data_IF_799769153993
#
_entry.id   IF_799769153993
#
_cell.length_a   1.000
_cell.length_b   1.000
_cell.length_c   1.000
_cell.angle_alpha   90.00
_cell.angle_beta   90.00
_cell.angle_gamma   90.00
#
_symmetry.space_group_name_H-M   'P 1'
#
loop_
_entity.id
_entity.type
_entity.pdbx_description
1 polymer ?
#
# COMPACT_ATOMS: atom_id res chain seq x y z
N UNK A 1 3.21 -46.80 5.60
CA UNK A 1 3.02 -45.47 6.85
C UNK A 1 3.80 -44.74 6.69
N UNK A 2 3.61 -43.67 6.42
CA UNK A 2 4.97 -42.49 6.15
C UNK A 2 3.43 -41.47 7.42
N UNK A 3 5.10 -41.27 8.47
CA UNK A 3 4.73 -39.77 9.30
C UNK A 3 4.87 -38.45 8.70
N UNK A 4 4.15 -37.61 8.26
CA UNK A 4 4.24 -36.18 7.98
C UNK A 4 4.40 -35.73 9.17
N UNK A 5 5.60 -35.30 9.43
CA UNK A 5 6.21 -34.05 10.84
C UNK A 5 5.50 -32.83 10.27
N UNK A 6 4.66 -32.39 11.51
CA UNK A 6 4.34 -31.26 11.56
C UNK A 6 5.22 -30.31 12.24
N UNK A 7 6.01 -29.51 11.44
CA UNK A 7 6.90 -28.43 11.62
C UNK A 7 5.88 -27.24 12.32
N UNK A 8 6.45 -27.30 13.45
CA UNK A 8 5.77 -26.05 14.06
C UNK A 8 6.27 -24.91 13.56
N UNK A 9 5.38 -24.12 13.04
CA UNK A 9 5.69 -22.29 12.88
C UNK A 9 5.88 -21.77 13.69
N UNK A 10 7.16 -21.36 13.81
CA UNK A 10 7.01 -19.96 14.73
C UNK A 10 6.94 -18.77 13.88
N UNK A 11 5.14 -18.11 13.92
CA UNK A 11 5.17 -16.74 13.77
C UNK A 11 6.04 -16.17 15.20
N UNK A 12 7.04 -15.71 15.70
CA UNK A 12 7.25 -14.84 16.70
C UNK A 12 5.99 -13.86 16.71
N UNK A 13 5.03 -14.50 18.08
CA UNK A 13 3.94 -13.77 18.58
C UNK A 13 4.46 -12.55 18.53
N UNK A 14 3.91 -11.34 18.07
CA UNK A 14 4.19 -9.75 18.13
C UNK A 14 2.88 -9.80 18.88
N UNK A 15 3.63 -9.47 19.84
CA UNK A 15 2.70 -8.79 21.23
C UNK A 15 1.72 -7.86 20.32
N UNK A 16 0.26 -8.03 21.30
CA UNK A 16 -0.73 -7.60 21.20
C UNK A 16 -0.60 -5.84 20.51
N UNK A 17 1.05 -5.36 20.45
CA UNK A 17 1.17 -3.93 20.17
C UNK A 17 1.13 -3.39 19.43
N UNK A 18 0.06 -2.10 19.20
CA UNK A 18 -0.57 -1.27 18.36
C UNK A 18 0.55 -0.85 17.32
N UNK A 19 -0.18 -1.16 16.06
CA UNK A 19 0.30 -0.79 14.54
C UNK A 19 0.93 0.14 15.03
N UNK A 20 2.65 0.63 14.66
CA UNK A 20 3.03 1.55 14.83
C UNK A 20 2.53 3.12 14.47
N UNK A 21 1.86 3.65 14.78
CA UNK A 21 0.90 4.84 14.19
C UNK A 21 2.20 5.99 14.01
N UNK A 22 1.94 6.94 13.00
CA UNK A 22 2.34 8.32 12.73
C UNK A 22 2.19 8.42 14.09
N UNK A 23 3.45 8.97 14.92
CA UNK A 23 2.95 9.73 16.15
C UNK A 23 3.21 11.72 15.40
N UNK A 24 2.71 12.09 14.71
CA UNK A 24 2.40 13.77 15.16
C UNK A 24 1.02 13.76 16.22
N UNK A 25 0.85 14.77 16.96
CA UNK A 25 -0.16 15.66 17.50
C UNK A 25 -0.61 15.27 15.98
N UNK A 26 -2.05 14.18 16.23
CA UNK A 26 -3.25 14.17 15.45
C UNK A 26 -4.06 15.45 14.49
N UNK A 27 -4.25 16.41 15.29
CA UNK A 27 -4.59 17.74 15.17
C UNK A 27 -3.80 18.68 13.48
N UNK A 28 -2.25 17.89 13.42
CA UNK A 28 -1.75 18.58 12.60
C UNK A 28 -1.45 17.83 11.24
N UNK A 29 -2.08 16.20 11.14
CA UNK A 29 -2.52 15.57 9.62
C UNK A 29 -3.22 15.79 8.94
N UNK A 30 -3.35 15.81 7.87
CA UNK A 30 -4.48 17.15 6.72
C UNK A 30 -5.76 15.85 6.65
N UNK A 31 -6.85 16.20 6.47
CA UNK A 31 -8.14 15.46 6.56
C UNK A 31 -7.91 14.31 4.70
N UNK A 32 -9.09 13.42 5.34
CA UNK A 32 -8.98 12.56 3.77
C UNK A 32 -9.05 13.53 2.27
N UNK A 33 -10.11 14.29 2.66
CA UNK A 33 -10.27 15.23 1.71
C UNK A 33 -9.41 16.95 1.13
N UNK A 34 -8.33 16.99 2.08
CA UNK A 34 -7.47 17.48 2.17
C UNK A 34 -6.38 17.17 1.23
N UNK A 35 -6.45 15.34 1.89
CA UNK A 35 -5.22 14.95 0.61
C UNK A 35 -5.49 14.88 -0.50
N UNK A 36 -6.99 14.11 -1.20
CA UNK A 36 -7.72 14.00 -2.02
C UNK A 36 -7.57 15.28 -2.97
N UNK A 37 -8.05 16.84 -2.16
CA UNK A 37 -8.25 17.86 -2.79
C UNK A 37 -6.60 18.11 -3.50
N UNK A 38 -5.43 17.60 -2.90
CA UNK A 38 -3.75 18.24 -3.11
C UNK A 38 -3.69 17.06 -4.55
N UNK A 39 -4.06 15.88 -3.99
CA UNK A 39 -4.19 15.17 -5.87
C UNK A 39 -4.43 15.63 -6.84
N UNK A 40 -5.66 16.23 -6.66
CA UNK A 40 -6.32 16.99 -7.88
C UNK A 40 -5.90 18.07 -8.58
N UNK A 41 -5.33 18.93 -7.51
CA UNK A 41 -4.49 20.17 -7.67
C UNK A 41 -3.27 19.90 -8.39
N UNK A 42 -2.40 18.95 -7.92
CA UNK A 42 -1.27 18.46 -8.36
C UNK A 42 -1.39 18.25 -9.86
N UNK A 43 -2.53 17.77 -10.00
CA UNK A 43 -3.15 16.95 -11.37
C UNK A 43 -1.54 16.33 -11.97
N UNK A 44 -0.57 15.54 -11.27
CA UNK A 44 0.38 14.73 -11.19
C UNK A 44 0.44 13.49 -10.28
N UNK A 45 1.00 13.04 -9.95
CA UNK A 45 1.05 11.31 -9.30
C UNK A 45 2.42 10.74 -10.00
N UNK A 46 3.45 10.51 -8.84
CA UNK A 46 4.85 10.00 -8.78
C UNK A 46 4.27 8.36 -8.56
N UNK A 47 4.60 7.48 -9.78
CA UNK A 47 4.46 6.51 -9.45
C UNK A 47 5.45 5.39 -9.48
N UNK A 48 6.13 4.80 -8.04
CA UNK A 48 7.07 4.04 -8.02
C UNK A 48 7.02 2.76 -8.18
N UNK A 49 7.36 1.63 -9.03
CA UNK A 49 7.24 0.22 -9.13
C UNK A 49 8.65 0.01 -8.65
N UNK A 50 8.19 -1.68 -8.26
CA UNK A 50 9.32 -2.27 -7.87
C UNK A 50 10.18 -2.74 -9.10
N UNK A 51 11.39 -2.95 -8.22
CA UNK A 51 12.87 -3.56 -9.23
C UNK A 51 13.30 -4.54 -9.09
N UNK A 52 13.17 -5.18 -7.45
CA UNK A 52 13.91 -5.88 -6.52
C UNK A 52 14.11 -7.48 -7.03
N UNK A 53 12.62 -7.83 -8.41
CA UNK A 53 12.43 -8.89 -8.89
C UNK A 53 12.95 -8.45 -10.39
N UNK A 54 14.16 -9.32 -10.77
CA UNK A 54 14.02 -8.84 -12.19
C UNK A 54 13.10 -9.53 -13.13
N UNK A 55 12.21 -10.62 -12.39
CA UNK A 55 10.90 -11.18 -13.30
C UNK A 55 10.00 -10.48 -13.58
N UNK A 56 9.66 -9.92 -12.65
CA UNK A 56 8.23 -8.82 -12.21
C UNK A 56 8.61 -7.23 -12.81
N UNK A 57 9.86 -6.83 -12.94
CA UNK A 57 9.89 -5.82 -13.05
C UNK A 57 9.73 -5.30 -14.09
N UNK A 58 10.06 -6.54 -15.60
CA UNK A 58 9.34 -5.41 -16.66
C UNK A 58 7.83 -5.45 -16.71
N UNK A 59 7.48 -6.22 -15.89
CA UNK A 59 5.73 -6.27 -16.41
C UNK A 59 5.05 -5.11 -15.48
N UNK A 60 5.49 -4.70 -14.17
CA UNK A 60 5.47 -3.60 -13.51
C UNK A 60 5.65 -2.36 -14.51
N UNK A 61 7.06 -1.97 -15.04
CA UNK A 61 7.02 -0.70 -16.13
C UNK A 61 6.10 -1.03 -16.87
N UNK A 62 5.92 -2.13 -17.86
CA UNK A 62 4.78 -1.63 -18.72
C UNK A 62 3.51 -1.71 -18.06
N UNK A 63 3.60 -2.14 -16.83
CA UNK A 63 2.11 -1.25 -16.23
C UNK A 63 1.85 0.33 -15.96
N UNK A 64 2.86 0.30 -15.58
CA UNK A 64 3.08 2.05 -15.61
C UNK A 64 3.10 2.93 -16.48
N UNK A 65 3.39 2.03 -17.43
CA UNK A 65 3.71 2.98 -18.94
C UNK A 65 2.06 3.24 -19.13
N UNK A 66 1.31 1.99 -19.15
CA UNK A 66 -0.09 1.61 -19.66
C UNK A 66 -0.91 2.41 -18.54
N UNK A 67 -0.79 2.93 -17.40
CA UNK A 67 -1.50 3.79 -16.82
C UNK A 67 -1.06 5.05 -17.42
N UNK A 68 0.20 5.48 -17.21
CA UNK A 68 0.26 6.72 -17.74
C UNK A 68 -0.32 7.30 -19.00
N UNK A 69 -0.47 6.07 -20.30
CA UNK A 69 -1.02 6.40 -21.75
C UNK A 69 -2.48 6.41 -21.34
N UNK A 70 -3.07 5.79 -20.33
CA UNK A 70 -4.80 5.43 -19.90
C UNK A 70 -5.24 6.86 -19.18
N UNK A 71 -4.20 7.42 -18.56
CA UNK A 71 -4.57 8.73 -17.83
C UNK A 71 -4.84 10.21 -18.70
N UNK A 72 -5.92 10.65 -18.26
CA UNK A 72 -6.37 11.32 -19.07
C UNK A 72 -6.16 12.98 -18.28
N UNK A 73 -6.76 12.12 -16.93
CA UNK A 73 -7.03 13.51 -16.40
C UNK A 73 -5.47 14.31 -15.28
N UNK A 74 -5.05 13.00 -14.99
CA UNK A 74 -3.72 13.40 -13.72
C UNK A 74 -2.54 12.59 -14.84
N UNK A 75 -1.38 13.63 -14.92
CA UNK A 75 -0.20 13.04 -15.50
C UNK A 75 1.18 11.81 -14.58
N UNK A 76 0.68 11.16 -15.07
CA UNK A 76 1.50 9.94 -14.23
C UNK A 76 2.64 9.99 -14.46
N UNK A 77 3.48 10.16 -13.44
CA UNK A 77 5.26 9.91 -14.05
C UNK A 77 5.85 8.39 -13.41
N UNK A 78 6.16 7.76 -14.22
CA UNK A 78 6.52 6.25 -13.96
C UNK A 78 7.89 6.41 -12.84
N UNK A 79 8.45 5.77 -12.13
CA UNK A 79 9.99 5.82 -11.85
C UNK A 79 10.28 4.13 -11.09
N UNK A 80 11.44 3.86 -11.15
CA UNK A 80 12.26 2.38 -10.63
C UNK A 80 11.90 2.82 -9.20
N UNK A 81 11.72 2.62 -8.70
CA UNK A 81 11.91 2.16 -6.87
C UNK A 81 13.67 2.68 -6.73
N UNK A 82 14.42 1.89 -7.87
CA UNK A 82 16.04 2.04 -7.63
C UNK A 82 16.75 3.05 -8.15
N UNK A 83 15.72 4.18 -8.79
CA UNK A 83 16.30 5.30 -9.88
C UNK A 83 16.26 6.63 -8.71
N UNK A 84 15.59 6.58 -7.78
CA UNK A 84 15.55 7.34 -6.80
C UNK A 84 16.46 7.65 -5.69
N UNK A 85 17.28 8.12 -6.39
CA UNK A 85 18.57 8.45 -5.62
C UNK A 85 18.54 9.49 -5.24
N UNK A 86 18.15 9.61 -3.76
CA UNK A 86 17.95 10.38 -2.42
C UNK A 86 17.34 10.29 -1.29
N UNK A 87 17.62 10.84 -0.68
CA UNK A 87 17.34 10.45 1.33
C UNK A 87 15.29 10.95 1.12
N UNK A 88 15.08 11.65 0.03
CA UNK A 88 13.59 12.45 -0.10
C UNK A 88 13.21 12.70 -0.68
N UNK A 89 11.94 11.84 -1.31
CA UNK A 89 10.96 11.80 -2.49
C UNK A 89 10.90 13.52 -2.82
N UNK A 90 10.09 13.94 -3.53
CA UNK A 90 9.47 14.84 -4.16
C UNK A 90 8.08 15.35 -3.36
N UNK A 91 7.54 16.44 -2.83
CA UNK A 91 6.63 16.67 -2.15
C UNK A 91 5.53 16.36 -3.62
N UNK A 92 5.17 15.20 -3.85
CA UNK A 92 3.97 14.86 -4.48
C UNK A 92 3.04 13.87 -3.92
N UNK A 93 1.73 13.77 -4.90
CA UNK A 93 0.79 12.34 -4.42
C UNK A 93 1.86 11.29 -5.45
N UNK A 94 1.93 10.22 -4.35
CA UNK A 94 2.89 9.28 -5.24
C UNK A 94 1.58 8.13 -4.98
N UNK A 95 2.10 6.70 -5.71
CA UNK A 95 1.52 5.62 -6.06
C UNK A 95 2.28 4.50 -6.07
N UNK A 96 2.42 3.82 -5.13
CA UNK A 96 3.75 2.78 -5.05
C UNK A 96 3.16 1.24 -5.59
N UNK A 97 3.38 0.55 -6.52
CA UNK A 97 2.98 -0.72 -6.65
C UNK A 97 4.24 -1.20 -6.81
N UNK A 98 4.55 -2.59 -6.00
CA UNK A 98 4.76 -4.02 -6.22
C UNK A 98 4.53 -4.35 -4.71
N UNK A 99 5.55 -5.13 -4.33
CA UNK A 99 5.63 -6.19 -3.06
C UNK A 99 7.18 -5.75 -2.31
N UNK A 100 6.81 -5.87 -0.65
CA UNK A 100 7.73 -5.43 -0.09
C UNK A 100 9.65 -5.89 -0.42
N UNK A 101 9.57 -6.81 -0.54
CA UNK A 101 10.58 -8.05 -0.87
C UNK A 101 11.34 -7.04 -2.32
N UNK A 102 10.44 -6.88 -3.33
CA UNK A 102 10.40 -6.29 -4.85
C UNK A 102 10.65 -4.78 -4.99
N UNK A 103 10.12 -3.73 -4.06
CA UNK A 103 9.96 -2.69 -3.70
C UNK A 103 10.89 -1.89 -2.94
N UNK A 104 11.86 -1.18 -2.81
CA UNK A 104 12.58 -0.26 -1.60
C UNK A 104 12.03 0.68 -0.71
N UNK A 105 10.71 0.81 -1.56
CA UNK A 105 9.98 1.92 -0.66
C UNK A 105 9.14 1.20 -0.09
N UNK A 106 8.49 0.44 -0.13
CA UNK A 106 7.82 -0.31 0.78
C UNK A 106 8.25 -0.89 1.53
N UNK A 107 9.75 -1.34 1.28
CA UNK A 107 10.48 -2.05 2.55
C UNK A 107 10.57 -0.71 3.67
N UNK A 108 11.22 -0.18 3.15
CA UNK A 108 11.01 1.09 3.86
C UNK A 108 10.39 2.16 5.03
N UNK A 109 9.55 2.30 4.75
CA UNK A 109 8.00 2.40 4.93
C UNK A 109 7.22 1.44 5.56
N UNK A 110 7.63 0.11 5.50
CA UNK A 110 6.82 -0.65 6.01
C UNK A 110 7.06 -0.84 8.10
N UNK A 111 7.55 0.37 8.73
CA UNK A 111 7.15 0.08 10.26
C UNK A 111 6.28 1.46 9.75
N UNK A 112 5.79 2.19 9.17
CA UNK A 112 5.06 3.57 9.58
C UNK A 112 3.67 3.47 8.94
N UNK A 113 3.71 2.72 8.02
CA UNK A 113 2.45 1.94 7.49
C UNK A 113 2.00 1.01 8.64
N UNK A 114 0.29 1.24 7.75
CA UNK A 114 -1.04 0.31 8.81
C UNK A 114 -0.59 -1.30 8.34
N UNK A 115 -0.07 -1.30 7.39
CA UNK A 115 0.55 -2.23 6.91
C UNK A 115 1.70 -2.95 8.14
N UNK A 116 1.41 -4.47 8.22
CA UNK A 116 3.02 -5.15 8.63
C UNK A 116 3.19 -6.29 7.46
N UNK A 117 4.12 -6.69 7.02
CA UNK A 117 4.75 -7.10 6.13
C UNK A 117 5.86 -8.24 6.81
N UNK A 118 5.57 -9.55 6.68
CA UNK A 118 6.52 -10.68 6.70
C UNK A 118 6.96 -11.53 5.64
N UNK A 119 8.08 -12.65 5.84
CA UNK A 119 8.14 -13.43 4.55
C UNK A 119 7.02 -14.09 4.43
N UNK A 120 5.93 -14.36 4.66
CA UNK A 120 4.75 -15.05 4.49
C UNK A 120 3.85 -14.55 4.12
N UNK A 121 3.76 -13.37 4.28
CA UNK A 121 3.00 -12.46 3.90
C UNK A 121 2.71 -11.27 4.59
N UNK A 122 1.38 -10.65 4.83
CA UNK A 122 1.23 -8.98 5.38
C UNK A 122 0.31 -9.66 6.64
N UNK A 123 0.41 -8.57 7.70
CA UNK A 123 -0.62 -8.41 8.72
C UNK A 123 -1.57 -7.27 8.70
N UNK A 124 -2.77 -6.94 9.36
CA UNK A 124 -3.10 -5.30 9.13
C UNK A 124 -4.20 -5.61 10.44
N UNK A 125 -4.18 -4.89 11.48
CA UNK A 125 -4.67 -5.05 12.39
C UNK A 125 -4.77 -6.31 13.61
N UNK A 126 -3.62 -6.99 13.71
CA UNK A 126 -3.58 -8.32 14.19
C UNK A 126 -4.43 -9.79 13.58
N UNK A 127 -4.62 -8.95 12.80
CA UNK A 127 -4.89 -10.48 11.71
C UNK A 127 -3.58 -10.57 10.36
N UNK A 128 -3.24 -12.15 10.08
CA UNK A 128 -2.28 -12.54 9.03
C UNK A 128 -2.97 -12.96 7.65
N UNK A 129 -2.66 -12.30 6.68
CA UNK A 129 -2.85 -12.38 5.12
C UNK A 129 -1.50 -13.19 4.46
N UNK A 130 -1.86 -14.68 4.40
CA UNK A 130 -0.62 -14.97 4.01
C UNK A 130 -1.16 -16.09 2.73
N UNK A 131 -2.14 -15.96 2.03
CA UNK A 131 -2.42 -16.45 1.04
C UNK A 131 -1.75 -16.16 -0.17
N UNK A 132 -1.24 -17.02 -1.07
CA UNK A 132 -0.68 -16.29 -2.20
C UNK A 132 -1.51 -15.03 -3.07
N UNK A 133 -2.40 -15.28 -2.80
CA UNK A 133 -3.56 -13.97 -3.77
C UNK A 133 -3.82 -13.30 -2.85
N UNK A 134 -3.54 -13.11 -1.78
CA UNK A 134 -3.80 -12.09 -0.96
C UNK A 134 -3.08 -10.67 -1.34
N UNK A 135 -4.00 -9.70 -1.74
CA UNK A 135 -3.39 -8.02 -1.73
C UNK A 135 -4.27 -7.06 -1.10
N UNK A 136 -3.44 -5.88 -0.91
CA UNK A 136 -3.86 -4.74 -0.41
C UNK A 136 -4.32 -3.54 -1.44
N UNK A 137 -4.95 -2.64 -0.82
CA UNK A 137 -5.19 -1.05 -1.17
C UNK A 137 -4.96 -0.43 -0.22
N UNK A 138 -4.69 0.73 -0.08
CA UNK A 138 -4.12 1.99 0.79
C UNK A 138 -4.01 2.93 0.29
N UNK A 139 -4.60 4.04 0.68
CA UNK A 139 -4.56 5.33 1.15
C UNK A 139 -4.26 6.32 1.99
N UNK A 140 -3.78 6.64 2.25
CA UNK A 140 -2.99 7.17 3.58
C UNK A 140 -1.59 8.48 3.43
N UNK A 141 -1.68 9.40 4.30
CA UNK A 141 -0.85 10.24 4.73
C UNK A 141 0.95 9.85 4.03
N UNK A 142 1.90 10.34 3.37
CA UNK A 142 2.56 10.38 2.86
C UNK A 142 3.77 9.89 3.72
N UNK A 143 4.34 9.44 4.17
CA UNK A 143 5.16 9.13 5.37
C UNK A 143 6.43 10.04 5.58
N UNK A 144 6.94 10.31 4.26
CA UNK A 144 7.99 11.73 4.24
C UNK A 144 7.18 13.17 4.23
N UNK A 145 6.12 13.17 3.87
CA UNK A 145 5.19 14.84 3.08
C UNK A 145 4.10 15.05 3.74
N UNK A 146 3.24 14.52 4.54
CA UNK A 146 2.08 14.15 4.88
C UNK A 146 1.02 15.03 4.59
N UNK A 147 1.26 15.75 3.95
CA UNK A 147 0.44 16.73 3.11
C UNK A 147 0.18 16.29 1.98
N UNK A 148 0.09 15.09 1.18
CA UNK A 148 0.27 14.90 0.11
C UNK A 148 -0.36 13.10 0.38
N UNK A 149 -1.09 12.34 -0.97
CA UNK A 149 -1.45 10.84 -0.90
C UNK A 149 -0.32 10.26 -0.92
N UNK A 150 -0.02 9.38 -0.32
CA UNK A 150 0.20 7.59 -0.42
C UNK A 150 -0.62 6.73 -0.59
N UNK A 151 -0.32 6.09 -2.10
CA UNK A 151 -1.22 5.04 -2.47
C UNK A 151 -0.59 4.02 -2.62
N UNK A 152 -0.55 2.99 -2.44
CA UNK A 152 -0.37 1.84 -2.42
C UNK A 152 -1.22 0.57 -3.13
N UNK A 153 -0.68 -0.09 -3.66
CA UNK A 153 -1.35 -1.57 -4.62
C UNK A 153 -0.19 -3.25 -4.20
N UNK A 154 -0.55 -3.84 -3.42
CA UNK A 154 0.43 -4.64 -3.42
C UNK A 154 -0.22 -5.65 -2.54
N UNK A 155 1.13 -6.91 -2.13
CA UNK A 155 0.36 -7.84 -1.76
C UNK A 155 1.50 -8.94 -1.71
N UNK A 156 1.20 -10.87 -1.52
CA UNK A 156 2.11 -11.31 -1.12
C UNK A 156 2.60 -11.99 -2.27
N UNK A 157 2.39 -11.72 -3.90
CA UNK A 157 2.73 -12.06 -5.07
C UNK A 157 2.58 -11.11 -6.04
N UNK A 158 3.79 -10.83 -7.18
CA UNK A 158 3.89 -9.53 -7.77
C UNK A 158 2.86 -9.80 -9.18
N UNK A 159 2.84 -11.36 -9.71
CA UNK A 159 2.08 -11.88 -10.66
C UNK A 159 0.40 -11.03 -10.33
N UNK A 160 -0.22 -11.70 -8.90
CA UNK A 160 -1.11 -11.26 -8.67
C UNK A 160 -1.42 -9.63 -8.52
N UNK A 161 -0.73 -9.21 -8.01
CA UNK A 161 -0.60 -7.09 -8.09
C UNK A 161 -0.98 -6.76 -9.57
N UNK A 162 0.35 -7.54 -10.55
CA UNK A 162 -0.44 -6.87 -11.68
C UNK A 162 -1.47 -6.91 -12.45
N UNK A 163 -2.13 -8.20 -12.33
CA UNK A 163 -3.14 -8.83 -12.66
C UNK A 163 -4.32 -8.05 -12.14
N UNK A 164 -4.38 -7.52 -11.15
CA UNK A 164 -5.12 -6.60 -10.40
C UNK A 164 -5.40 -5.15 -11.17
N UNK A 165 -4.06 -4.67 -11.09
CA UNK A 165 -3.81 -3.31 -11.64
C UNK A 165 -4.14 -3.54 -12.78
N UNK A 166 -4.15 -4.31 -13.84
CA UNK A 166 -5.09 -4.35 -15.13
C UNK A 166 -6.31 -4.23 -15.68
N UNK A 167 -6.93 -5.26 -14.39
CA UNK A 167 -8.22 -5.42 -14.37
C UNK A 167 -9.30 -4.23 -14.03
N UNK A 168 -8.56 -3.30 -12.63
CA UNK A 168 -8.87 -2.74 -11.95
C UNK A 168 -8.71 -1.30 -12.46
N UNK A 169 -7.51 -1.11 -13.28
CA UNK A 169 -7.30 -0.07 -13.75
C UNK A 169 -6.98 1.53 -12.69
N UNK A 170 -6.33 1.00 -11.74
CA UNK A 170 -5.64 1.44 -10.88
C UNK A 170 -6.61 1.69 -9.38
N UNK A 171 -5.93 2.71 -8.85
CA UNK A 171 -6.52 3.06 -7.53
C UNK A 171 -7.35 4.39 -7.24
N UNK A 172 -7.61 4.59 -8.75
CA UNK A 172 -8.73 6.18 -8.40
C UNK A 172 -10.54 5.73 -8.07
N UNK A 173 -10.42 4.88 -8.01
CA UNK A 173 -11.98 4.31 -7.98
C UNK A 173 -12.22 3.64 -6.86
N UNK A 174 -11.34 3.19 -5.96
CA UNK A 174 -11.70 2.08 -5.03
C UNK A 174 -12.49 2.94 -4.16
N UNK A 175 -13.34 1.99 -2.97
CA UNK A 175 -14.07 2.52 -1.89
C UNK A 175 -12.98 1.91 -0.82
N UNK A 176 -13.07 3.03 0.22
CA UNK A 176 -12.47 3.14 1.68
C UNK A 176 -11.02 3.58 1.68
N UNK A 177 -10.54 4.01 2.85
CA UNK A 177 -9.19 4.42 2.97
C UNK A 177 -8.08 2.87 2.89
N UNK A 178 -8.49 1.83 2.96
CA UNK A 178 -7.87 0.50 2.76
C UNK A 178 -9.11 -0.58 2.39
N UNK A 179 -8.06 -1.77 1.67
CA UNK A 179 -9.08 -2.88 1.02
C UNK A 179 -8.09 -3.93 1.72
N UNK A 180 -8.64 -5.08 1.29
CA UNK A 180 -7.67 -6.83 1.20
C UNK A 180 -8.65 -7.37 0.84
N UNK A 181 -7.98 -7.84 0.19
CA UNK A 181 -8.71 -9.03 -1.22
C UNK A 181 -7.94 -10.05 -1.16
N UNK A 182 -8.53 -11.68 -1.17
CA UNK A 182 -8.21 -12.82 -1.67
C UNK A 182 -8.78 -13.21 -2.74
N UNK A 183 -7.89 -13.05 -3.64
CA UNK A 183 -8.29 -13.24 -5.22
C UNK A 183 -9.00 -11.80 -5.48
N UNK A 184 -10.06 -12.20 -6.12
CA UNK A 184 -10.83 -11.37 -6.58
C UNK A 184 -12.16 -10.88 -5.32
N UNK A 185 -12.19 -11.24 -4.35
CA UNK A 185 -12.83 -11.24 -2.92
C UNK A 185 -12.48 -10.06 -1.80
N UNK A 186 -13.02 -9.28 -1.77
CA UNK A 186 -13.21 -8.43 -0.78
C UNK A 186 -13.41 -8.58 0.50
N UNK A 187 -12.12 -9.13 1.15
CA UNK A 187 -12.19 -9.45 2.37
C UNK A 187 -12.23 -8.94 3.37
N UNK A 188 -11.88 -7.62 3.27
CA UNK A 188 -12.05 -6.40 4.36
C UNK A 188 -11.79 -4.93 3.78
N UNK A 189 -13.06 -4.04 4.14
CA UNK A 189 -12.32 -2.77 4.10
C UNK A 189 -12.70 -1.38 5.14
N UNK A 190 -12.53 -0.10 4.56
CA UNK A 190 -12.51 0.48 5.62
C UNK A 190 -12.06 1.71 5.84
N UNK A 191 -12.37 2.65 6.68
CA UNK A 191 -11.83 3.96 6.93
C UNK A 191 -11.12 3.97 8.20
N UNK A 192 -10.37 5.10 8.10
CA UNK A 192 -9.56 5.29 9.03
C UNK A 192 -10.02 6.32 9.79
N UNK A 193 -9.98 6.57 10.88
CA UNK A 193 -10.55 7.93 11.43
C UNK A 193 -10.47 9.65 11.21
N UNK A 194 -11.20 10.36 11.03
CA UNK A 194 -11.63 11.53 10.15
C UNK A 194 -11.00 12.46 11.98
N UNK A 195 -11.84 11.85 12.74
CA UNK A 195 -11.80 12.80 14.55
C UNK A 195 -10.16 13.83 14.28
N UNK A 196 -10.22 14.63 14.63
CA UNK A 196 -8.81 15.16 14.76
C UNK A 196 -7.73 14.62 15.67
N UNK A 197 -8.66 14.21 16.78
CA UNK A 197 -7.23 13.55 17.45
C UNK A 197 -6.91 12.13 17.27
N UNK A 198 -7.81 10.81 16.21
CA UNK A 198 -7.87 10.04 16.53
C UNK A 198 -7.07 10.06 14.63
N UNK A 199 -7.00 11.07 13.60
CA UNK A 199 -6.46 10.92 12.28
C UNK A 199 -5.82 10.08 12.23
N UNK A 200 -6.20 9.57 10.77
CA UNK A 200 -5.57 8.61 10.17
C UNK A 200 -5.08 7.28 11.28
N UNK A 201 -5.93 7.01 12.07
CA UNK A 201 -5.40 5.53 13.20
C UNK A 201 -6.91 4.48 13.01
N UNK A 202 -7.05 3.68 13.13
CA UNK A 202 -8.05 2.61 12.61
C UNK A 202 -8.46 2.55 13.74
N UNK A 203 -10.25 2.97 12.56
CA UNK A 203 -11.58 2.99 12.86
C UNK A 203 -12.46 1.71 13.07
N UNK A 204 -12.22 0.96 14.07
CA UNK A 204 -13.30 -0.09 14.13
C UNK A 204 -15.18 0.01 13.77
N UNK A 205 -15.52 1.07 13.95
CA UNK A 205 -16.82 1.78 13.49
C UNK A 205 -16.71 1.24 12.26
N UNK A 206 -15.78 2.05 11.25
CA UNK A 206 -15.87 1.68 9.71
C UNK A 206 -15.04 0.94 9.36
N UNK A 207 -14.36 -0.22 10.10
CA UNK A 207 -14.13 -1.55 9.61
C UNK A 207 -15.33 -2.49 8.39
N UNK A 208 -14.77 -2.93 8.13
CA UNK A 208 -15.81 -4.07 7.52
C UNK A 208 -14.66 -5.23 6.82
N UNK A 209 -15.30 -6.70 7.41
CA UNK A 209 -14.73 -7.86 7.58
C UNK A 209 -15.61 -9.06 6.62
#
# INVERSE_FOLDING_TARGET
>A
MFAVSAGSYIFQTVSSGESPQLKPDGSRLPSREALWRQLYRSRKVLLIYGTGDPESAPGYRQLAEEMEERSRWIRIEPVADRDLSGDSLPPLPTLVIGIPRSNAFLARWSDVLPFRFGEKGFAFHGQVYADSTDLFSLVYPHPEHPQYPLMVVSGNDDRRVQAYLRSHGGIWGIPGDYRILRGETCMVMGFFSQQPERRWQFDAAAHRD
#
